data_IF_174218440019
#
_entry.id   IF_174218440019
#
_cell.length_a   1.000
_cell.length_b   1.000
_cell.length_c   1.000
_cell.angle_alpha   90.00
_cell.angle_beta   90.00
_cell.angle_gamma   90.00
#
_symmetry.space_group_name_H-M   'P 1'
#
loop_
_entity.id
_entity.type
_entity.pdbx_description
1 polymer ?
#
# COMPACT_ATOMS: atom_id res chain seq x y z
N UNK A 1 6.04 10.92 13.71
CA UNK A 1 6.47 9.64 12.53
C UNK A 1 4.95 8.55 12.67
N UNK A 2 5.06 8.08 11.07
CA UNK A 2 3.86 7.28 10.86
C UNK A 2 4.57 6.08 11.14
N UNK A 3 4.04 5.07 12.58
CA UNK A 3 4.67 3.58 12.81
C UNK A 3 3.22 2.57 11.96
N UNK A 4 4.26 1.41 11.17
CA UNK A 4 3.22 0.68 10.66
C UNK A 4 2.42 -0.46 11.67
N UNK A 5 2.94 -0.21 12.58
CA UNK A 5 2.45 -0.74 14.07
C UNK A 5 0.92 -0.46 14.35
N UNK A 6 0.45 1.27 14.47
CA UNK A 6 -0.67 1.90 14.28
C UNK A 6 -1.79 1.63 13.66
N UNK A 7 -1.36 0.78 12.28
CA UNK A 7 -2.25 0.32 11.68
C UNK A 7 -2.62 -0.89 11.35
N UNK A 8 -4.77 -1.08 11.10
CA UNK A 8 -4.31 -2.54 10.66
C UNK A 8 -3.81 -3.50 10.05
N UNK A 9 -3.17 -2.68 9.00
CA UNK A 9 -2.22 -3.66 7.72
C UNK A 9 -1.51 -2.32 7.35
N UNK A 10 -0.29 -2.95 6.47
CA UNK A 10 0.82 -2.58 6.01
C UNK A 10 0.01 -1.62 5.13
N UNK A 11 -1.03 -1.79 4.55
CA UNK A 11 -1.83 -1.41 3.31
C UNK A 11 -2.46 -0.13 3.93
N UNK A 12 -3.07 -0.06 4.98
CA UNK A 12 -3.34 1.21 5.47
C UNK A 12 -2.38 2.26 5.79
N UNK A 13 -1.51 1.62 6.38
CA UNK A 13 -0.04 2.57 6.69
C UNK A 13 0.27 3.22 5.10
N UNK A 14 0.59 2.18 4.47
CA UNK A 14 0.64 2.89 3.10
C UNK A 14 -0.45 3.52 2.53
N UNK A 15 -0.98 3.46 2.73
CA UNK A 15 -1.81 4.64 2.21
C UNK A 15 -2.01 6.01 2.88
N UNK A 16 -1.96 6.15 4.62
CA UNK A 16 -1.50 7.31 5.20
C UNK A 16 -0.11 7.82 5.07
N UNK A 17 0.72 7.42 4.60
CA UNK A 17 2.41 7.35 4.41
C UNK A 17 2.52 8.55 2.71
N UNK A 18 1.02 7.69 2.09
CA UNK A 18 0.76 8.84 1.09
C UNK A 18 0.08 9.94 0.94
N UNK A 19 -0.21 10.39 2.23
CA UNK A 19 -1.77 11.15 2.38
C UNK A 19 -3.25 11.00 2.05
N UNK A 20 -3.24 9.84 2.66
CA UNK A 20 -4.44 8.72 2.69
C UNK A 20 -5.00 8.47 1.70
N UNK A 21 -6.27 7.55 1.84
CA UNK A 21 -6.44 6.59 0.20
C UNK A 21 -7.20 7.60 -0.54
N UNK A 22 -7.03 8.51 -0.51
CA UNK A 22 -7.52 9.25 -1.85
C UNK A 22 -6.17 10.03 -2.82
N UNK A 23 -5.40 10.23 -1.97
CA UNK A 23 -4.01 10.49 -3.05
C UNK A 23 -3.12 9.46 -3.54
N UNK A 24 -3.70 7.99 -2.39
CA UNK A 24 -2.84 6.93 -3.18
C UNK A 24 -3.51 6.23 -4.55
N UNK A 25 -5.41 6.86 -4.33
CA UNK A 25 -6.02 6.32 -5.57
C UNK A 25 -5.41 7.16 -7.04
N UNK A 26 -5.53 8.26 -6.57
CA UNK A 26 -4.38 9.30 -7.77
C UNK A 26 -3.13 8.57 -8.51
N UNK A 27 -2.57 8.50 -7.23
CA UNK A 27 -1.02 7.76 -7.64
C UNK A 27 -1.19 6.68 -8.63
N UNK A 28 -2.40 5.36 -7.82
CA UNK A 28 -2.36 4.30 -8.20
C UNK A 28 -3.09 4.71 -9.88
N UNK A 29 -4.06 5.71 -9.90
CA UNK A 29 -5.24 5.78 -11.23
C UNK A 29 -6.17 4.75 -10.97
N UNK A 30 -6.34 4.43 -9.57
CA UNK A 30 -7.47 3.54 -9.55
C UNK A 30 -8.40 4.19 -8.25
N UNK A 31 -9.89 3.49 -8.72
CA UNK A 31 -10.89 4.01 -7.55
C UNK A 31 -10.87 3.62 -6.45
N UNK A 32 -11.33 4.70 -5.75
CA UNK A 32 -11.59 4.82 -3.94
C UNK A 32 -11.85 3.28 -3.49
N UNK A 33 -13.03 3.01 -4.25
CA UNK A 33 -13.32 1.73 -3.90
C UNK A 33 -12.44 0.13 -4.22
N UNK A 34 -11.46 0.63 -5.42
CA UNK A 34 -10.59 -0.16 -5.41
C UNK A 34 -9.93 -0.59 -4.43
N UNK A 35 -9.35 0.62 -4.10
CA UNK A 35 -7.87 1.03 -2.92
C UNK A 35 -8.48 0.55 -1.34
N UNK A 36 -9.83 0.79 -1.45
CA UNK A 36 -10.41 0.24 0.11
C UNK A 36 -11.21 -1.26 -0.02
N UNK A 37 -10.78 -1.94 -0.95
CA UNK A 37 -10.65 -3.68 -1.19
C UNK A 37 -9.63 -4.02 -0.31
N UNK A 38 -8.79 -3.45 -1.17
CA UNK A 38 -6.78 -3.73 -0.84
C UNK A 38 -6.45 -3.73 0.39
N UNK A 39 -7.01 -2.37 1.32
CA UNK A 39 -6.92 -2.02 2.12
C UNK A 39 -7.68 -2.98 3.72
N UNK A 40 -9.13 -3.46 2.99
CA UNK A 40 -9.85 -4.61 3.96
C UNK A 40 -8.98 -5.97 3.30
N UNK A 41 -8.98 -6.09 2.07
CA UNK A 41 -8.04 -7.14 1.97
C UNK A 41 -6.61 -7.63 2.72
N UNK A 42 -6.11 -6.25 3.12
CA UNK A 42 -4.95 -6.19 3.68
C UNK A 42 -3.84 -6.48 2.64
N UNK A 43 -4.41 -6.17 0.94
CA UNK A 43 -3.31 -6.90 -0.29
C UNK A 43 -3.23 -6.37 -0.81
N UNK A 44 -2.14 -6.27 -1.88
CA UNK A 44 -2.10 -5.24 -3.20
C UNK A 44 -2.80 -6.85 -3.87
N UNK A 45 -2.98 -6.30 -5.42
CA UNK A 45 -3.33 -6.72 -6.89
C UNK A 45 -2.16 -7.86 -6.96
N UNK A 46 -2.73 -8.67 -7.57
CA UNK A 46 -1.51 -10.22 -8.01
C UNK A 46 -0.65 -9.37 -9.01
N UNK A 47 -1.03 -8.25 -9.62
CA UNK A 47 -0.19 -7.67 -10.90
C UNK A 47 0.83 -7.20 -10.42
N UNK A 48 0.78 -6.59 -9.08
CA UNK A 48 1.88 -6.28 -8.44
C UNK A 48 3.32 -7.43 -8.29
N UNK A 49 2.72 -8.51 -7.72
CA UNK A 49 3.85 -9.77 -7.44
C UNK A 49 4.28 -10.43 -9.00
N UNK A 50 3.47 -10.06 -10.37
CA UNK A 50 3.67 -10.58 -11.27
C UNK A 50 4.74 -9.52 -12.13
N UNK A 51 4.75 -8.33 -11.55
CA UNK A 51 5.66 -7.16 -12.25
C UNK A 51 5.03 -6.63 -13.46
N UNK A 52 3.19 -7.02 -13.60
CA UNK A 52 2.26 -6.05 -14.37
C UNK A 52 2.23 -4.62 -13.92
N UNK A 53 1.79 -4.69 -12.82
CA UNK A 53 1.92 -3.05 -12.06
C UNK A 53 2.97 -3.25 -10.65
N UNK A 54 3.02 -2.14 -10.41
CA UNK A 54 3.77 -1.26 -9.71
C UNK A 54 3.15 -0.04 -8.99
N UNK A 55 2.05 -0.47 -8.36
CA UNK A 55 1.88 0.09 -7.38
C UNK A 55 2.38 -0.09 -5.76
N UNK A 56 3.21 -1.01 -5.25
CA UNK A 56 3.68 -0.65 -4.33
C UNK A 56 4.99 0.26 -4.53
N UNK A 57 5.60 0.23 -6.02
CA UNK A 57 6.58 1.50 -6.37
C UNK A 57 6.15 2.99 -6.18
N UNK A 58 4.83 3.04 -6.76
CA UNK A 58 4.17 4.21 -6.86
C UNK A 58 3.45 4.89 -5.25
N UNK A 59 3.04 3.88 -4.52
CA UNK A 59 2.85 4.34 -3.22
C UNK A 59 4.19 5.08 -2.56
N UNK A 60 5.32 3.63 -2.23
CA UNK A 60 6.27 3.92 -1.91
C UNK A 60 6.93 5.43 -2.05
N UNK A 61 6.95 6.26 -3.83
CA UNK A 61 7.78 7.18 -4.39
C UNK A 61 6.67 7.87 -4.06
N UNK A 62 5.15 8.11 -3.87
CA UNK A 62 4.58 9.67 -3.50
C UNK A 62 4.63 9.81 -1.54
N UNK A 63 4.73 8.61 -0.70
CA UNK A 63 5.25 8.49 0.45
C UNK A 63 6.04 9.18 0.59
N UNK A 64 7.28 9.16 -0.39
CA UNK A 64 8.58 9.73 0.26
C UNK A 64 8.46 11.17 -0.05
N UNK A 65 7.30 11.67 -0.80
CA UNK A 65 7.50 12.81 -0.95
C UNK A 65 6.56 13.74 0.26
N UNK A 66 5.91 13.31 0.79
CA UNK A 66 5.47 13.63 1.88
C UNK A 66 6.70 13.62 3.40
N UNK A 67 7.31 12.92 3.24
CA UNK A 67 8.27 12.79 4.00
C UNK A 67 8.14 11.35 4.92
N UNK A 68 7.48 10.36 4.01
CA UNK A 68 7.31 8.71 4.69
C UNK A 68 8.20 8.02 3.66
N UNK A 69 9.06 7.55 3.73
CA UNK A 69 9.89 6.08 3.29
C UNK A 69 9.91 5.09 3.70
N UNK A 70 9.27 4.08 2.87
CA UNK A 70 9.32 2.65 3.00
C UNK A 70 9.55 1.86 1.21
N UNK A 71 10.08 0.96 1.89
CA UNK A 71 10.51 -0.10 0.77
C UNK A 71 8.97 -0.93 -0.04
N UNK A 72 9.28 -0.94 -1.22
CA UNK A 72 8.36 -1.27 -2.01
C UNK A 72 8.35 -3.01 -1.93
N UNK A 73 9.21 -3.36 -1.62
CA UNK A 73 9.55 -5.16 -1.39
C UNK A 73 8.75 -5.13 0.06
N UNK A 74 9.13 -4.23 0.97
CA UNK A 74 8.80 -4.91 2.11
C UNK A 74 7.30 -3.98 2.38
N UNK A 75 6.41 -3.62 1.57
CA UNK A 75 4.84 -3.55 1.26
C UNK A 75 4.49 -4.63 0.66
N UNK A 76 4.93 -5.31 -0.16
CA UNK A 76 4.78 -6.86 -1.23
C UNK A 76 4.84 -7.81 0.22
N UNK A 77 5.77 -7.70 0.57
CA UNK A 77 5.77 -8.81 1.79
C UNK A 77 4.75 -9.03 2.83
N UNK A 78 4.77 -7.47 3.58
CA UNK A 78 3.50 -7.02 4.76
C UNK A 78 2.60 -7.01 3.78
N UNK A 79 1.83 -7.04 3.22
CA UNK A 79 1.04 -7.27 2.24
C UNK A 79 0.58 -8.66 1.34
N UNK A 80 1.14 -9.45 1.14
CA UNK A 80 0.67 -10.59 1.36
C UNK A 80 -0.29 -11.49 2.13
N UNK A 81 -1.30 -12.07 0.97
CA UNK A 81 -2.07 -12.47 1.51
C UNK A 81 -1.78 -13.98 2.62
N UNK A 82 -0.71 -14.90 2.33
CA UNK A 82 0.16 -15.33 3.05
C UNK A 82 0.30 -15.26 4.57
N UNK A 83 1.18 -14.15 4.35
CA UNK A 83 0.96 -13.42 6.02
C UNK A 83 0.00 -13.41 7.17
N UNK A 84 -1.58 -13.44 6.82
CA UNK A 84 -2.79 -13.06 7.14
C UNK A 84 -2.97 -14.20 8.43
N UNK A 85 -2.28 -16.10 8.09
CA UNK A 85 -2.59 -16.99 8.66
C UNK A 85 -1.61 -16.91 9.68
N UNK A 86 -1.10 -16.54 10.97
CA UNK A 86 -0.49 -17.17 11.87
C UNK A 86 -1.29 -17.01 12.79
#
# INVERSE_FOLDING_TARGET
MLNPADFPNAIAFAFEAVGGIGAAAKVCKRSYQALNKWRQAACLPRTDYTGETRYAELLAAAASKNGHTFEAAWLLEASSPHKAAA
#
